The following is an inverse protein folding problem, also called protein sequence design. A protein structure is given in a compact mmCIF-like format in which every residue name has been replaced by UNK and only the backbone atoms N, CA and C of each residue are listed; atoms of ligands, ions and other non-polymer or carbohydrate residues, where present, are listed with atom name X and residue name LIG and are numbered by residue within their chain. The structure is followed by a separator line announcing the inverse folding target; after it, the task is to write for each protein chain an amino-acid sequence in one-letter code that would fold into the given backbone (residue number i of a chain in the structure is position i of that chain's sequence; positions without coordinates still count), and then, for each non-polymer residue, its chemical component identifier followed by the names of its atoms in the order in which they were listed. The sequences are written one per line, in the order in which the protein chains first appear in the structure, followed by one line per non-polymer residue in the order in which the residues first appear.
data_IF_093168279573
#
_entry.id   IF_093168279573
#
_cell.length_a   1.000
_cell.length_b   1.000
_cell.length_c   1.000
_cell.angle_alpha   90.00
_cell.angle_beta   90.00
_cell.angle_gamma   90.00
#
_symmetry.space_group_name_H-M   'P 1'
#
loop_
_entity.id
_entity.type
_entity.pdbx_description
1 polymer ?
#
# COMPACT_ATOMS: atom_id res chain seq x y z
N UNK A 1 38.33 -1.93 29.34
CA UNK A 1 37.88 -2.83 30.65
C UNK A 1 36.24 -2.62 30.67
N UNK A 2 35.68 -3.76 30.85
CA UNK A 2 34.98 -4.11 31.46
C UNK A 2 33.55 -3.59 31.97
N UNK A 3 32.03 -4.00 32.05
CA UNK A 3 31.61 -5.37 32.52
C UNK A 3 30.49 -5.57 31.36
N UNK A 4 30.18 -6.73 31.19
CA UNK A 4 28.96 -7.04 30.79
C UNK A 4 28.11 -6.98 32.43
N UNK A 5 26.97 -7.33 31.84
CA UNK A 5 25.83 -7.69 32.77
C UNK A 5 24.22 -8.44 31.84
N UNK A 6 24.68 -9.74 31.74
CA UNK A 6 23.40 -10.40 31.23
C UNK A 6 22.47 -10.67 32.32
N UNK A 7 21.52 -10.64 31.93
CA UNK A 7 20.16 -10.83 32.70
C UNK A 7 18.94 -11.94 32.53
N UNK A 8 18.89 -13.44 32.68
CA UNK A 8 18.36 -14.79 32.56
C UNK A 8 17.04 -14.38 33.51
N UNK A 9 16.53 -13.99 32.40
CA UNK A 9 14.95 -14.33 33.30
C UNK A 9 13.98 -15.97 32.89
N UNK A 10 14.16 -16.59 33.84
CA UNK A 10 13.78 -18.01 33.75
C UNK A 10 12.25 -18.33 33.56
N UNK A 11 11.81 -18.71 33.06
CA UNK A 11 10.62 -19.32 32.76
C UNK A 11 9.81 -20.59 33.18
N UNK A 12 8.59 -19.94 34.73
CA UNK A 12 8.19 -21.47 35.52
C UNK A 12 6.81 -21.66 34.67
N UNK A 13 6.57 -23.52 34.02
CA UNK A 13 5.69 -24.06 34.01
C UNK A 13 5.30 -24.33 35.19
N UNK A 14 3.73 -23.96 35.22
CA UNK A 14 3.31 -25.13 36.24
C UNK A 14 2.27 -25.58 35.59
N UNK A 15 2.09 -27.15 35.24
CA UNK A 15 1.04 -28.39 34.76
C UNK A 15 -0.10 -28.37 35.91
N UNK A 16 -1.53 -28.40 36.26
CA UNK A 16 -2.08 -28.56 36.94
C UNK A 16 -2.70 -29.66 36.04
N UNK A 17 -3.01 -31.19 36.19
CA UNK A 17 -3.65 -32.04 35.60
C UNK A 17 -4.88 -32.51 36.74
N UNK A 18 -5.66 -32.72 36.97
CA UNK A 18 -6.47 -33.37 37.75
C UNK A 18 -7.68 -34.17 37.12
N UNK A 19 -7.63 -35.46 37.30
CA UNK A 19 -8.33 -36.51 36.49
C UNK A 19 -10.00 -36.55 37.74
N UNK A 20 -10.39 -37.28 36.73
CA UNK A 20 -11.84 -38.31 37.20
C UNK A 20 -11.92 -38.54 38.56
N UNK A 21 -13.76 -38.69 38.59
CA UNK A 21 -14.60 -39.33 39.28
C UNK A 21 -16.06 -39.60 38.92
N UNK A 22 -16.45 -40.86 38.79
CA UNK A 22 -17.65 -41.55 38.25
C UNK A 22 -18.75 -41.46 39.15
N UNK A 23 -20.10 -41.22 39.02
CA UNK A 23 -21.06 -41.90 39.75
C UNK A 23 -22.37 -41.58 39.13
N UNK A 24 -22.97 -42.87 38.64
CA UNK A 24 -24.10 -43.29 38.57
C UNK A 24 -25.87 -42.17 39.02
N UNK A 25 -26.27 -42.32 37.78
CA UNK A 25 -27.97 -41.95 38.08
C UNK A 25 -28.63 -42.33 39.39
N UNK A 26 -30.32 -42.01 38.97
CA UNK A 26 -30.98 -41.72 37.84
C UNK A 26 -32.32 -40.98 37.81
N UNK A 27 -32.29 -41.08 36.60
CA UNK A 27 -33.86 -40.79 36.07
C UNK A 27 -35.12 -39.82 36.91
N UNK A 28 -35.53 -38.88 36.06
CA UNK A 28 -37.00 -38.98 35.66
C UNK A 28 -37.08 -37.56 34.55
N UNK A 29 -38.49 -38.08 33.99
CA UNK A 29 -38.62 -37.81 32.34
C UNK A 29 -39.55 -36.90 32.34
N UNK A 30 -39.99 -36.10 31.37
CA UNK A 30 -39.75 -35.23 30.33
C UNK A 30 -40.45 -33.89 30.12
N UNK A 31 -40.41 -33.33 29.20
CA UNK A 31 -40.99 -31.74 28.33
C UNK A 31 -40.62 -30.90 27.68
N UNK A 32 -41.42 -30.37 26.89
CA UNK A 32 -41.23 -30.73 25.47
C UNK A 32 -40.67 -30.21 24.70
N UNK A 33 -40.03 -30.37 23.34
CA UNK A 33 -39.40 -30.42 21.86
C UNK A 33 -39.92 -28.77 21.69
N UNK A 34 -38.98 -27.98 21.57
CA UNK A 34 -39.04 -26.75 20.80
C UNK A 34 -37.72 -26.96 19.41
N UNK A 35 -38.35 -27.72 18.22
CA UNK A 35 -37.03 -27.71 17.33
C UNK A 35 -36.83 -26.66 16.71
N UNK A 36 -35.83 -25.97 16.68
CA UNK A 36 -35.97 -24.83 16.02
C UNK A 36 -34.79 -24.82 14.99
N UNK A 37 -34.89 -25.23 13.67
CA UNK A 37 -34.13 -25.57 12.37
C UNK A 37 -33.00 -25.42 12.17
N UNK A 38 -32.10 -25.93 12.17
CA UNK A 38 -30.32 -25.51 11.86
C UNK A 38 -30.66 -25.53 10.49
N UNK A 39 -30.41 -24.62 9.77
CA UNK A 39 -30.06 -23.90 8.60
C UNK A 39 -29.03 -24.82 8.20
N UNK A 40 -29.53 -25.73 7.27
CA UNK A 40 -28.54 -26.66 6.34
C UNK A 40 -28.63 -25.61 5.04
N UNK A 41 -27.36 -25.32 4.38
CA UNK A 41 -27.03 -24.96 3.07
C UNK A 41 -25.52 -25.34 2.95
N UNK A 42 -25.20 -26.39 2.59
CA UNK A 42 -24.03 -26.67 1.58
C UNK A 42 -24.61 -26.42 0.32
N UNK A 43 -24.35 -24.50 -0.32
CA UNK A 43 -24.27 -24.24 -1.12
C UNK A 43 -22.38 -24.47 -1.67
N UNK A 44 -22.31 -25.54 -2.16
CA UNK A 44 -21.20 -25.51 -3.21
C UNK A 44 -21.18 -24.17 -4.11
N UNK A 45 -20.29 -23.74 -4.18
CA UNK A 45 -20.42 -21.93 -5.31
C UNK A 45 -20.46 -22.83 -6.47
N UNK A 46 -21.53 -23.24 -7.33
CA UNK A 46 -21.37 -23.21 -8.79
C UNK A 46 -20.56 -21.93 -9.29
N UNK A 47 -19.74 -22.13 -9.74
CA UNK A 47 -19.37 -21.14 -10.68
C UNK A 47 -20.19 -20.40 -11.63
N UNK A 48 -20.70 -19.49 -11.78
CA UNK A 48 -21.55 -18.32 -12.12
C UNK A 48 -20.34 -16.99 -12.54
N UNK A 49 -20.11 -16.54 -14.19
CA UNK A 49 -19.14 -15.50 -14.06
C UNK A 49 -20.04 -14.22 -13.83
N UNK A 50 -19.98 -13.79 -12.12
CA UNK A 50 -20.51 -12.61 -11.81
C UNK A 50 -19.52 -11.92 -11.71
N UNK A 51 -19.38 -10.51 -12.68
CA UNK A 51 -18.15 -9.96 -12.93
C UNK A 51 -18.45 -9.18 -11.42
N UNK A 52 -18.16 -8.82 -10.72
CA UNK A 52 -17.85 -8.31 -8.96
C UNK A 52 -18.03 -6.58 -9.26
N UNK A 53 -19.40 -6.30 -8.76
CA UNK A 53 -19.69 -5.09 -9.34
C UNK A 53 -18.11 -4.12 -9.15
N UNK A 54 -18.05 -3.26 -9.66
CA UNK A 54 -17.22 -2.19 -9.75
C UNK A 54 -17.61 -0.82 -8.84
N UNK A 55 -16.54 -0.73 -7.74
CA UNK A 55 -16.50 -0.32 -6.77
C UNK A 55 -16.35 1.46 -6.94
N UNK A 56 -17.24 2.17 -6.38
CA UNK A 56 -16.89 3.64 -6.41
C UNK A 56 -15.83 3.47 -5.21
N UNK A 57 -14.48 4.97 -5.98
CA UNK A 57 -13.55 5.74 -4.54
C UNK A 57 -13.67 5.97 -3.60
N UNK A 58 -15.17 6.10 -3.70
CA UNK A 58 -16.14 6.75 -1.80
C UNK A 58 -16.56 5.25 -1.35
N UNK A 59 -16.81 3.72 -2.20
CA UNK A 59 -17.04 3.27 -1.81
C UNK A 59 -15.70 2.05 -1.59
N UNK A 60 -14.59 1.95 -2.65
CA UNK A 60 -13.73 1.50 -1.88
C UNK A 60 -12.70 1.81 -0.38
N UNK A 61 -13.08 3.16 -0.42
CA UNK A 61 -12.50 3.90 0.93
C UNK A 61 -13.41 3.72 2.38
N UNK A 62 -14.45 3.52 2.00
CA UNK A 62 -15.30 3.13 2.89
C UNK A 62 -15.41 1.86 3.54
N UNK A 63 -14.44 0.85 2.83
CA UNK A 63 -14.87 -0.52 2.40
C UNK A 63 -13.47 -1.05 3.56
N UNK A 64 -13.95 -2.02 4.53
CA UNK A 64 -13.08 -2.16 5.89
C UNK A 64 -11.67 -2.73 5.11
N UNK A 65 -10.84 -3.22 5.95
CA UNK A 65 -9.52 -3.77 5.67
C UNK A 65 -9.93 -5.56 5.87
N UNK A 66 -9.23 -6.09 4.66
CA UNK A 66 -9.18 -7.45 4.57
C UNK A 66 -10.71 -7.74 3.31
N UNK A 67 -11.73 -6.59 3.40
CA UNK A 67 -12.74 -6.35 2.33
C UNK A 67 -12.03 -6.99 0.84
N UNK A 68 -12.87 -7.67 0.18
CA UNK A 68 -12.88 -8.02 -1.09
C UNK A 68 -13.27 -6.59 -2.12
N UNK A 69 -12.54 -6.21 -3.33
CA UNK A 69 -12.69 -4.79 -3.32
C UNK A 69 -12.65 -5.29 -5.02
N UNK A 70 -13.27 -4.66 -6.03
CA UNK A 70 -13.54 -4.56 -7.40
C UNK A 70 -13.31 -2.71 -7.54
N UNK A 71 -12.35 -2.09 -8.59
CA UNK A 71 -12.23 -1.12 -8.96
C UNK A 71 -12.18 -0.88 -10.73
N UNK A 72 -12.22 0.33 -10.77
CA UNK A 72 -11.76 0.90 -12.07
C UNK A 72 -10.78 1.95 -12.22
N UNK A 73 -9.55 1.95 -12.98
CA UNK A 73 -8.61 3.06 -11.99
C UNK A 73 -7.73 3.22 -13.57
N UNK A 74 -6.83 3.87 -13.48
CA UNK A 74 -5.96 4.66 -14.92
C UNK A 74 -4.12 4.13 -14.11
N UNK A 75 -3.42 3.27 -14.91
CA UNK A 75 -2.46 3.50 -14.29
C UNK A 75 -1.08 4.53 -14.85
N UNK A 76 -0.97 5.18 -13.63
CA UNK A 76 0.07 6.14 -13.73
C UNK A 76 1.75 5.96 -14.04
N UNK A 77 1.76 4.90 -12.83
CA UNK A 77 3.33 4.60 -13.20
C UNK A 77 3.31 3.29 -13.05
N UNK A 78 4.27 2.45 -12.41
CA UNK A 78 4.44 0.94 -12.14
C UNK A 78 5.81 0.81 -11.73
N UNK A 79 5.90 -0.37 -10.94
CA UNK A 79 7.61 -0.58 -10.54
C UNK A 79 8.16 -1.57 -11.44
N UNK A 80 9.08 -2.02 -11.56
CA UNK A 80 9.68 -3.14 -12.47
C UNK A 80 8.94 -4.38 -12.11
N UNK A 81 8.72 -4.79 -13.21
CA UNK A 81 8.32 -6.44 -13.23
C UNK A 81 8.96 -7.28 -12.94
N UNK A 82 8.91 -8.46 -11.30
CA UNK A 82 9.51 -9.39 -11.08
C UNK A 82 8.82 -10.54 -10.71
N UNK A 83 9.44 -11.50 -11.25
CA UNK A 83 9.08 -12.70 -11.45
C UNK A 83 7.29 -13.28 -12.25
N UNK A 84 6.66 -12.81 -11.86
CA UNK A 84 4.82 -12.67 -11.93
C UNK A 84 4.70 -11.58 -11.58
N UNK A 85 5.20 -11.05 -11.01
CA UNK A 85 4.59 -9.48 -10.69
C UNK A 85 4.48 -8.17 -10.85
N UNK A 86 4.01 -6.92 -10.54
CA UNK A 86 4.47 -5.71 -11.00
C UNK A 86 3.44 -5.13 -9.69
N UNK A 87 4.27 -4.00 -9.23
CA UNK A 87 3.28 -2.76 -8.15
C UNK A 87 3.48 -1.75 -8.87
N UNK A 88 2.03 -1.51 -8.85
CA UNK A 88 1.15 -0.47 -9.49
C UNK A 88 0.71 1.02 -9.25
N UNK A 89 1.19 2.19 -9.48
CA UNK A 89 0.56 3.11 -8.83
C UNK A 89 -0.81 3.52 -9.70
N UNK A 90 -2.08 3.83 -9.36
CA UNK A 90 -3.20 3.92 -10.57
C UNK A 90 -3.60 5.24 -9.34
N UNK A 91 -4.75 5.98 -10.60
CA UNK A 91 -5.80 6.81 -9.87
C UNK A 91 -6.89 7.05 -10.65
N UNK A 92 -7.43 7.44 -10.97
CA UNK A 92 -9.02 8.14 -11.14
C UNK A 92 -9.35 9.47 -11.28
N UNK A 93 -10.11 10.00 -11.49
CA UNK A 93 -10.75 11.46 -11.47
C UNK A 93 -11.47 11.42 -9.69
N UNK A 94 -11.65 10.59 -8.85
CA UNK A 94 -11.75 10.65 -7.36
C UNK A 94 -10.93 10.39 -6.39
N UNK A 95 -9.91 9.38 -7.43
CA UNK A 95 -9.03 9.07 -5.66
C UNK A 95 -7.58 8.27 -6.56
N UNK A 96 -7.26 7.49 -5.59
CA UNK A 96 -5.98 6.72 -5.90
C UNK A 96 -5.41 5.72 -5.24
N UNK A 97 -5.27 4.46 -5.93
CA UNK A 97 -4.55 3.17 -5.32
C UNK A 97 -3.20 3.01 -5.43
N UNK A 98 -2.73 2.33 -4.45
CA UNK A 98 -1.96 1.68 -4.44
C UNK A 98 -1.98 -0.10 -4.81
N UNK A 99 -1.72 -1.02 -5.75
CA UNK A 99 -1.63 -2.41 -5.90
C UNK A 99 -0.67 -2.57 -5.86
N UNK A 100 -0.44 -3.69 -5.17
CA UNK A 100 0.61 -3.93 -4.13
C UNK A 100 0.79 -5.49 -4.97
N UNK A 101 2.13 -5.75 -5.81
CA UNK A 101 2.69 -7.01 -6.23
C UNK A 101 1.45 -7.44 -6.94
N UNK A 102 0.83 -6.73 -7.92
CA UNK A 102 0.24 -7.48 -9.06
C UNK A 102 0.30 -8.35 -9.61
N UNK A 103 -0.84 -9.33 -10.08
CA UNK A 103 0.00 -10.73 -10.33
C UNK A 103 -0.26 -10.43 -12.00
N UNK A 104 0.94 -10.32 -12.11
CA UNK A 104 1.05 -10.07 -13.95
C UNK A 104 1.81 -11.10 -15.06
N UNK A 105 1.60 -11.26 -16.62
CA UNK A 105 2.62 -11.87 -17.42
C UNK A 105 3.87 -10.50 -18.18
N UNK A 106 5.13 -11.05 -18.06
CA UNK A 106 6.23 -9.72 -18.57
C UNK A 106 5.07 -8.95 -19.89
N UNK A 107 4.35 -9.84 -20.61
CA UNK A 107 3.86 -9.08 -21.51
C UNK A 107 2.67 -8.52 -21.45
N UNK A 108 1.65 -8.67 -20.61
CA UNK A 108 1.42 -7.74 -20.19
C UNK A 108 1.46 -6.32 -19.29
N UNK A 109 2.64 -7.12 -18.54
CA UNK A 109 3.40 -5.75 -17.78
C UNK A 109 3.91 -4.41 -18.46
N UNK A 110 4.25 -4.90 -19.72
CA UNK A 110 4.65 -3.73 -20.91
C UNK A 110 3.75 -2.95 -21.09
N UNK A 111 2.21 -3.64 -20.97
CA UNK A 111 0.97 -2.65 -21.62
C UNK A 111 0.28 -1.51 -20.32
N UNK A 112 1.04 -2.18 -19.48
CA UNK A 112 0.99 -1.40 -18.22
C UNK A 112 1.82 -0.32 -17.77
N UNK A 113 1.37 1.01 -19.00
CA UNK A 113 2.04 2.02 -19.10
C UNK A 113 0.69 3.22 -18.81
N UNK A 114 1.65 4.45 -18.12
CA UNK A 114 0.20 5.63 -17.57
C UNK A 114 -0.74 6.19 -19.03
N UNK A 115 -2.22 5.92 -18.30
CA UNK A 115 -3.65 6.21 -18.73
C UNK A 115 -4.20 5.15 -19.22
N UNK A 116 -3.27 3.97 -19.11
CA UNK A 116 -4.11 2.56 -19.46
C UNK A 116 -5.39 2.25 -18.36
N UNK A 117 -6.43 1.73 -18.68
CA UNK A 117 -7.49 1.60 -17.60
C UNK A 117 -7.51 0.08 -17.60
N UNK A 118 -7.68 -0.24 -15.81
CA UNK A 118 -7.88 -1.75 -15.85
C UNK A 118 -8.56 -1.59 -14.80
N UNK A 119 -9.27 -2.78 -14.63
CA UNK A 119 -10.31 -3.08 -13.64
C UNK A 119 -9.13 -4.24 -12.58
N UNK A 120 -9.42 -3.89 -11.61
CA UNK A 120 -8.63 -4.80 -10.63
C UNK A 120 -9.59 -5.38 -10.02
N UNK A 121 -9.34 -6.45 -9.16
CA UNK A 121 -9.62 -7.37 -8.16
C UNK A 121 -9.29 -7.92 -6.81
N UNK A 122 -9.06 -7.74 -5.84
CA UNK A 122 -8.02 -8.09 -5.22
C UNK A 122 -8.69 -7.60 -3.33
N UNK A 123 -8.00 -7.47 -2.44
CA UNK A 123 -8.50 -7.05 -1.14
C UNK A 123 -7.84 -5.77 -1.12
N UNK A 124 -8.38 -5.10 0.13
CA UNK A 124 -8.17 -4.33 0.74
C UNK A 124 -7.10 -4.43 1.74
N UNK A 125 -6.04 -3.46 1.96
CA UNK A 125 -5.17 -3.96 3.23
C UNK A 125 -4.55 -2.80 3.76
N UNK A 126 -4.27 -2.60 4.71
CA UNK A 126 -2.88 -1.80 4.84
C UNK A 126 -1.75 -2.36 5.60
N UNK A 127 -0.74 -1.70 5.08
CA UNK A 127 0.61 -2.05 5.78
C UNK A 127 1.53 -0.59 6.34
N UNK A 128 1.91 -0.39 7.87
CA UNK A 128 2.02 0.45 8.02
C UNK A 128 1.97 1.83 8.02
N UNK A 129 0.41 1.82 7.64
CA UNK A 129 -0.17 3.01 7.17
C UNK A 129 -0.67 3.39 5.82
N UNK A 130 0.22 2.27 4.98
CA UNK A 130 -0.39 2.70 3.54
C UNK A 130 -1.62 1.67 2.96
N UNK A 131 -2.29 2.05 2.76
CA UNK A 131 -3.81 1.35 2.14
C UNK A 131 -3.35 0.83 0.68
N UNK A 132 -3.30 -0.31 0.85
CA UNK A 132 -3.34 -0.89 -0.76
C UNK A 132 -4.45 -1.93 -0.90
N UNK A 133 -4.19 -2.68 -2.41
CA UNK A 133 -4.92 -3.44 -3.22
C UNK A 133 -3.83 -4.48 -2.67
N UNK A 134 -3.93 -6.10 -2.50
CA UNK A 134 -3.35 -7.54 -1.99
C UNK A 134 -4.36 -8.06 -2.92
N UNK A 135 -2.99 -9.73 -2.96
CA UNK A 135 -3.22 -10.55 -3.81
C UNK A 135 -4.40 -10.22 -5.29
N UNK A 136 -3.84 -9.04 -6.07
CA UNK A 136 -4.88 -9.01 -6.88
C UNK A 136 -4.48 -9.79 -8.38
N UNK A 137 -6.09 -9.42 -9.03
CA UNK A 137 -6.07 -9.75 -10.22
C UNK A 137 -6.69 -8.17 -11.45
N UNK A 138 -6.31 -8.86 -12.46
CA UNK A 138 -6.19 -7.58 -13.64
C UNK A 138 -7.08 -7.72 -14.76
N UNK A 139 -7.43 -7.24 -15.29
CA UNK A 139 -8.13 -7.37 -16.84
C UNK A 139 -7.64 -5.70 -17.19
N UNK A 140 -7.64 -5.29 -18.91
CA UNK A 140 -7.69 -4.17 -19.31
C UNK A 140 -9.07 -4.07 -19.77
N UNK A 141 -9.23 -2.97 -19.30
CA UNK A 141 -10.56 -2.12 -20.16
C UNK A 141 -10.61 -1.61 -21.59
N UNK A 142 -11.17 -2.39 -22.47
CA UNK A 142 -10.90 -2.31 -23.83
C UNK A 142 -11.60 -0.97 -24.57
N UNK A 143 -11.08 -0.55 -25.02
CA UNK A 143 -11.46 0.68 -25.44
C UNK A 143 -11.91 2.20 -24.55
N UNK A 144 -11.71 1.90 -23.53
CA UNK A 144 -11.79 3.52 -22.65
C UNK A 144 -10.37 4.52 -23.40
N UNK A 145 -10.51 6.09 -22.35
CA UNK A 145 -10.51 6.90 -22.75
C UNK A 145 -9.17 6.80 -21.93
N UNK A 146 -7.92 7.25 -22.24
CA UNK A 146 -6.99 7.70 -21.51
C UNK A 146 -6.59 8.48 -20.35
N UNK A 147 -6.57 8.17 -18.96
CA UNK A 147 -6.23 9.49 -18.02
C UNK A 147 -4.91 9.27 -17.23
N UNK A 148 -4.37 10.74 -17.26
CA UNK A 148 -3.00 10.95 -16.82
C UNK A 148 -3.06 11.43 -15.74
N UNK A 149 -3.17 11.82 -14.45
CA UNK A 149 -3.41 12.66 -13.19
C UNK A 149 -2.17 13.59 -13.25
N UNK A 150 -2.78 15.23 -13.69
CA UNK A 150 -1.96 15.79 -12.85
C UNK A 150 -1.65 15.80 -11.71
N UNK A 151 -0.18 16.43 -11.15
CA UNK A 151 0.19 16.69 -9.77
C UNK A 151 -0.35 17.59 -9.35
N UNK A 152 -1.11 16.96 -7.72
CA UNK A 152 -1.75 17.77 -6.99
C UNK A 152 -1.07 18.55 -6.18
N UNK A 153 -0.95 19.67 -6.05
CA UNK A 153 0.20 20.69 -5.19
C UNK A 153 -0.29 20.24 -3.59
N UNK A 154 0.40 19.74 -2.84
CA UNK A 154 0.24 19.16 -1.26
C UNK A 154 1.01 20.23 -0.60
N UNK A 155 1.31 21.05 -0.76
CA UNK A 155 3.12 21.65 0.00
C UNK A 155 2.40 22.21 1.40
N UNK A 156 1.06 22.81 1.07
CA UNK A 156 0.82 23.48 2.39
C UNK A 156 -0.17 22.22 3.80
N UNK A 157 0.02 21.10 2.63
CA UNK A 157 -0.52 20.18 3.71
C UNK A 157 0.34 19.17 4.53
N UNK A 158 1.57 19.35 4.28
CA UNK A 158 2.43 19.11 5.37
C UNK A 158 2.62 19.49 5.89
N UNK A 159 2.28 18.59 7.63
CA UNK A 159 2.64 18.34 8.76
C UNK A 159 1.12 18.01 9.05
N UNK A 160 0.46 18.44 8.12
CA UNK A 160 -1.69 18.53 9.03
C UNK A 160 -2.23 17.14 8.67
N UNK A 161 -3.20 16.41 9.37
CA UNK A 161 -3.78 15.69 9.19
C UNK A 161 -4.60 15.36 8.00
N UNK A 162 -4.71 16.45 6.82
CA UNK A 162 -5.43 16.39 6.09
C UNK A 162 -4.53 16.11 5.14
N UNK A 163 -3.16 15.42 4.93
CA UNK A 163 -2.16 15.20 3.79
C UNK A 163 -2.68 13.77 3.19
N UNK A 164 -3.36 13.39 4.85
CA UNK A 164 -3.18 11.62 4.90
C UNK A 164 -4.52 11.19 3.44
N UNK A 165 -5.43 11.83 3.55
CA UNK A 165 -6.57 12.12 2.69
C UNK A 165 -6.41 12.05 1.07
N UNK A 166 -4.98 12.80 1.07
CA UNK A 166 -4.36 12.35 -0.30
C UNK A 166 -3.88 11.48 -0.71
N UNK A 167 -3.37 10.32 0.17
CA UNK A 167 -2.77 8.76 -0.25
C UNK A 167 -2.99 8.74 -1.30
N UNK A 168 -2.02 7.84 -2.05
CA UNK A 168 -1.60 7.31 -3.21
C UNK A 168 -1.84 8.45 -4.66
N UNK A 169 -1.99 9.59 -4.33
CA UNK A 169 -2.38 10.47 -5.35
C UNK A 169 -1.09 10.72 -5.97
N UNK A 170 -0.84 11.20 -7.34
CA UNK A 170 0.14 11.94 -7.92
C UNK A 170 0.02 13.26 -7.31
N UNK A 171 1.31 13.69 -6.57
CA UNK A 171 1.30 14.99 -6.03
C UNK A 171 2.28 15.79 -6.26
N UNK A 172 2.65 16.98 -5.83
CA UNK A 172 3.51 17.86 -6.05
C UNK A 172 3.91 18.51 -4.50
N UNK A 173 5.10 19.03 -4.34
CA UNK A 173 5.73 19.67 -3.37
C UNK A 173 6.58 21.02 -3.81
N UNK A 174 6.44 22.24 -3.42
CA UNK A 174 7.20 23.44 -4.18
C UNK A 174 8.07 23.81 -2.66
N UNK A 175 9.36 24.20 -3.35
CA UNK A 175 10.22 25.16 -2.17
C UNK A 175 10.35 24.27 -1.28
N UNK A 176 11.20 22.67 -1.27
CA UNK A 176 11.45 21.89 -0.40
C UNK A 176 12.70 22.40 0.21
N UNK A 177 13.65 22.26 1.15
CA UNK A 177 14.80 22.25 1.42
C UNK A 177 15.47 21.38 1.36
N UNK A 178 16.35 20.66 0.54
CA UNK A 178 17.18 19.04 1.06
C UNK A 178 17.87 19.46 2.34
N UNK A 179 17.60 18.21 3.36
CA UNK A 179 18.32 18.41 4.90
C UNK A 179 19.38 17.67 4.57
N UNK A 180 19.06 16.23 4.02
CA UNK A 180 19.49 15.15 3.79
C UNK A 180 19.50 14.13 2.68
N UNK A 181 20.65 13.62 2.05
CA UNK A 181 20.30 12.31 1.12
C UNK A 181 20.98 11.32 1.57
N UNK A 182 20.48 10.44 1.59
CA UNK A 182 21.21 8.50 2.31
C UNK A 182 20.49 7.51 0.86
N UNK A 183 21.59 6.81 0.39
CA UNK A 183 21.44 5.82 0.25
C UNK A 183 21.21 5.09 0.45
N UNK A 184 21.06 4.38 0.44
CA UNK A 184 19.86 2.94 1.52
C UNK A 184 21.02 1.56 1.73
N UNK A 185 22.35 1.55 0.66
CA UNK A 185 23.39 0.60 1.28
C UNK A 185 24.81 1.62 1.67
N UNK A 186 24.57 2.80 1.58
CA UNK A 186 25.33 3.88 1.60
C UNK A 186 26.34 4.26 0.30
N UNK A 187 25.78 3.26 -1.12
CA UNK A 187 26.42 3.88 -1.79
C UNK A 187 24.69 3.83 -3.49
N UNK A 188 25.05 4.40 -4.68
CA UNK A 188 24.27 4.64 -5.45
C UNK A 188 23.92 2.89 -5.62
N UNK A 189 22.97 2.72 -6.22
CA UNK A 189 22.54 1.59 -6.64
C UNK A 189 20.69 0.97 -6.19
N UNK A 190 20.53 1.45 -5.00
CA UNK A 190 19.50 0.94 -4.73
C UNK A 190 18.43 2.64 -4.05
N UNK A 191 17.23 2.23 -2.91
CA UNK A 191 16.66 3.62 -2.66
C UNK A 191 17.08 4.50 -1.92
N UNK A 192 17.01 6.00 -2.40
CA UNK A 192 17.70 7.03 -2.03
C UNK A 192 16.57 7.89 -1.00
N UNK A 193 16.78 7.84 0.25
CA UNK A 193 16.17 8.39 0.87
C UNK A 193 16.87 9.57 1.45
N UNK A 194 15.56 11.25 1.10
CA UNK A 194 16.07 12.27 1.04
C UNK A 194 15.18 13.19 2.36
N UNK A 195 15.81 13.62 2.90
CA UNK A 195 15.38 14.31 4.09
C UNK A 195 14.80 15.69 3.98
N UNK A 196 13.55 16.07 3.94
CA UNK A 196 13.42 17.51 2.76
C UNK A 196 12.81 18.05 4.38
N UNK A 197 12.79 19.86 4.43
CA UNK A 197 12.27 20.58 5.22
C UNK A 197 10.60 21.69 5.03
N UNK A 198 10.31 21.74 5.20
CA UNK A 198 8.93 22.85 4.82
C UNK A 198 8.50 23.70 6.09
N UNK A 199 8.80 25.01 6.27
CA UNK A 199 8.73 25.70 7.76
C UNK A 199 9.63 24.99 8.51
N UNK A 200 8.86 24.89 9.65
CA UNK A 200 9.44 24.13 10.74
C UNK A 200 9.48 22.23 10.95
N UNK A 201 9.07 21.78 9.72
CA UNK A 201 8.83 20.63 9.75
C UNK A 201 10.07 19.68 8.78
N UNK A 202 10.33 18.51 8.88
CA UNK A 202 10.76 17.38 8.59
C UNK A 202 10.44 16.43 8.14
N UNK A 203 10.70 16.01 6.73
CA UNK A 203 9.61 14.87 6.20
C UNK A 203 10.97 13.90 5.75
N UNK A 204 10.59 12.82 5.62
CA UNK A 204 11.31 12.02 5.08
C UNK A 204 10.65 10.99 3.51
N UNK A 205 11.14 11.48 2.49
CA UNK A 205 10.44 10.87 1.02
C UNK A 205 11.55 9.76 0.00
N UNK A 206 11.39 8.91 -0.75
CA UNK A 206 11.96 7.86 -1.04
C UNK A 206 11.68 8.17 -2.56
N UNK A 207 13.28 8.43 -3.43
CA UNK A 207 13.09 7.96 -4.74
C UNK A 207 13.48 6.39 -4.80
N UNK A 208 12.52 5.46 -4.62
CA UNK A 208 12.44 4.35 -5.19
C UNK A 208 12.72 3.73 -6.01
N UNK A 209 13.64 2.76 -5.98
CA UNK A 209 14.86 1.95 -7.16
C UNK A 209 13.96 1.29 -7.99
N UNK A 210 12.62 0.57 -7.60
CA UNK A 210 11.86 -0.05 -8.97
C UNK A 210 10.82 0.75 -9.65
N UNK A 211 10.60 1.91 -9.23
CA UNK A 211 9.68 3.39 -9.74
C UNK A 211 10.56 3.83 -10.46
N UNK A 212 11.48 4.49 -10.51
CA UNK A 212 12.46 5.29 -10.92
C UNK A 212 13.84 5.04 -11.64
N UNK A 213 14.53 3.26 -11.55
CA UNK A 213 15.62 3.07 -11.58
C UNK A 213 16.99 3.53 -11.49
N UNK A 214 18.33 3.20 -11.20
CA UNK A 214 19.18 3.96 -10.73
C UNK A 214 19.62 4.59 -12.21
N UNK A 215 19.58 4.71 -13.36
CA UNK A 215 19.75 4.93 -14.80
C UNK A 215 18.49 5.90 -15.05
N UNK A 216 17.68 6.03 -14.87
CA UNK A 216 16.75 7.65 -14.73
C UNK A 216 17.21 8.73 -14.25
N UNK A 217 16.55 10.17 -15.38
CA UNK A 217 17.05 11.32 -15.07
C UNK A 217 16.47 11.55 -13.77
N UNK A 218 15.76 11.34 -12.91
CA UNK A 218 15.19 11.75 -11.73
C UNK A 218 16.40 10.67 -10.52
N UNK A 219 16.80 8.98 -10.34
CA UNK A 219 17.50 9.19 -9.66
C UNK A 219 19.36 9.71 -9.70
N UNK A 220 19.12 10.24 -10.95
CA UNK A 220 20.74 10.74 -11.44
C UNK A 220 20.67 12.69 -11.23
N UNK A 221 19.19 13.27 -11.03
CA UNK A 221 19.13 14.49 -10.38
C UNK A 221 19.49 15.02 -8.88
N UNK A 222 19.30 13.28 -8.24
CA UNK A 222 19.51 13.44 -6.52
C UNK A 222 21.34 13.30 -6.51
N UNK A 223 21.67 12.75 -6.99
CA UNK A 223 23.67 12.79 -7.39
C UNK A 223 24.44 14.24 -7.51
N UNK A 224 23.48 14.95 -7.95
CA UNK A 224 24.18 16.43 -7.79
C UNK A 224 23.45 17.43 -7.06
N UNK A 225 22.50 17.10 -6.32
CA UNK A 225 21.84 17.68 -5.28
C UNK A 225 22.17 17.85 -3.85
N UNK A 226 22.20 18.66 -2.90
CA UNK A 226 23.06 18.86 -1.79
C UNK A 226 22.39 19.25 -0.26
N UNK A 227 22.29 19.04 0.55
CA UNK A 227 22.15 20.02 1.61
C UNK A 227 22.11 21.17 1.38
N UNK A 228 20.71 21.75 1.37
CA UNK A 228 20.40 23.56 1.62
C UNK A 228 19.84 23.96 0.00
N UNK A 229 19.81 22.87 -0.65
CA UNK A 229 19.43 22.91 -2.26
C UNK A 229 17.68 23.29 -2.06
N UNK A 230 17.07 24.17 -2.92
CA UNK A 230 15.61 24.08 -2.75
C UNK A 230 15.33 23.50 -3.84
N UNK A 231 14.19 23.16 -3.75
CA UNK A 231 13.93 22.19 -5.38
C UNK A 231 12.02 21.82 -5.17
N UNK A 232 12.03 21.50 -6.11
CA UNK A 232 10.27 20.96 -6.36
C UNK A 232 10.47 19.87 -6.11
N UNK A 233 9.27 19.04 -6.15
CA UNK A 233 9.26 17.74 -6.13
C UNK A 233 8.08 16.69 -6.83
N UNK A 234 7.81 15.70 -7.38
CA UNK A 234 6.42 15.38 -7.72
C UNK A 234 6.87 14.27 -7.35
N UNK A 235 5.35 13.33 -7.08
CA UNK A 235 5.87 11.66 -7.04
C UNK A 235 4.35 11.16 -6.56
N UNK A 236 4.58 10.13 -5.85
CA UNK A 236 2.51 9.59 -5.35
C UNK A 236 2.91 9.21 -4.07
N UNK A 237 1.95 10.22 -3.09
CA UNK A 237 1.58 9.75 -1.69
C UNK A 237 1.77 8.53 -1.31
N UNK A 238 3.05 8.14 -1.30
CA UNK A 238 2.89 7.26 -0.29
C UNK A 238 2.79 7.14 0.73
N UNK A 239 2.75 6.04 1.81
CA UNK A 239 2.58 6.03 3.45
C UNK A 239 3.71 5.30 3.86
N UNK A 240 4.50 5.49 5.16
CA UNK A 240 4.70 4.66 5.51
C UNK A 240 5.55 4.90 7.27
N UNK A 241 4.22 5.04 8.05
CA UNK A 241 4.48 5.05 9.48
C UNK A 241 4.63 6.90 9.54
N UNK A 242 4.92 7.41 8.14
CA UNK A 242 3.98 8.94 7.72
C UNK A 242 4.54 8.88 6.73
N UNK A 243 4.34 10.51 5.71
CA UNK A 243 4.62 10.81 4.41
C UNK A 243 5.53 10.24 4.16
N UNK A 244 5.80 9.11 3.06
CA UNK A 244 7.01 8.57 2.35
C UNK A 244 6.54 8.57 1.21
N UNK A 245 6.71 10.18 0.40
CA UNK A 245 6.19 10.03 -1.02
C UNK A 245 7.29 9.24 -2.00
N UNK A 246 7.17 8.25 -2.57
CA UNK A 246 7.88 8.02 -4.01
C UNK A 246 7.80 9.19 -4.83
N UNK A 247 9.16 9.39 -4.93
CA UNK A 247 9.39 10.83 -5.79
C UNK A 247 9.83 9.98 -7.17
N UNK A 248 9.02 11.10 -8.21
CA UNK A 248 9.09 10.58 -9.40
C UNK A 248 9.80 12.01 -10.05
N UNK A 249 10.35 13.21 -9.88
CA UNK A 249 10.82 14.53 -10.85
C UNK A 249 11.28 15.24 -9.09
N UNK A 250 12.15 16.02 -9.59
CA UNK A 250 12.75 16.88 -8.92
C UNK A 250 13.24 17.90 -9.80
N UNK A 251 13.42 19.46 -9.00
CA UNK A 251 13.84 19.91 -10.29
C UNK A 251 14.21 21.35 -9.54
N UNK A 252 14.90 22.22 -9.53
CA UNK A 252 15.50 23.84 -9.01
C UNK A 252 14.58 24.25 -8.55
N UNK A 253 13.69 24.72 -7.54
CA UNK A 253 13.06 25.80 -7.27
C UNK A 253 13.68 27.16 -7.71
N UNK A 254 12.81 28.03 -8.23
CA UNK A 254 13.64 28.98 -9.12
C UNK A 254 13.63 30.47 -8.31
#
# INVERSE_FOLDING_TARGET
MKKLIALLLALTMALALVACGTTNDPATTPAPTTETPAPTSNEEPTGGDETAAVMTYAEYEAAAIDAAVTVECYVQATQSWWEDKITVYAQDADGAYFIYELKCSEEDAAKLTAGTKIRVSGFKGEWSGEVEIMDATFEFVEGADTFVAEPLDVTDLLGTEDLIKHQNKKVSFKELTIKKIEYKNGEPGDDIYVTVAKGEGEYSFCVERYLTDPVTDVYKAFADLKEGDVVNMEGFLYWYEGVNTHITAVTPAA
#
